data_IF_666721787792
#
_entry.id   IF_666721787792
#
_cell.length_a   1.000
_cell.length_b   1.000
_cell.length_c   1.000
_cell.angle_alpha   90.00
_cell.angle_beta   90.00
_cell.angle_gamma   90.00
#
_symmetry.space_group_name_H-M   'P 1'
#
loop_
_entity.id
_entity.type
_entity.pdbx_description
1 polymer ?
#
# COMPACT_ATOMS: atom_id res chain seq x y z
N UNK A 1 -32.49 37.65 -33.93
CA UNK A 1 -33.28 36.76 -34.40
C UNK A 1 -32.28 35.65 -35.04
N UNK A 2 -32.13 34.69 -34.00
CA UNK A 2 -31.97 33.34 -34.40
C UNK A 2 -31.83 32.50 -33.10
N UNK A 3 -32.99 31.32 -32.55
CA UNK A 3 -33.26 30.93 -31.09
C UNK A 3 -32.12 30.03 -30.43
N UNK A 4 -32.15 29.22 -29.36
CA UNK A 4 -31.32 28.63 -28.81
C UNK A 4 -31.57 27.46 -28.82
N UNK A 5 -31.07 26.24 -28.83
CA UNK A 5 -31.21 24.74 -28.98
C UNK A 5 -30.99 24.29 -27.34
N UNK A 6 -31.80 23.60 -27.49
CA UNK A 6 -32.76 22.98 -26.05
C UNK A 6 -31.73 21.54 -25.74
N UNK A 7 -31.52 21.64 -24.41
CA UNK A 7 -31.03 19.84 -23.80
C UNK A 7 -31.25 19.44 -23.05
N UNK A 8 -31.91 17.89 -23.36
CA UNK A 8 -33.06 17.25 -22.44
C UNK A 8 -32.22 16.68 -21.24
N UNK A 9 -32.77 16.76 -19.87
CA UNK A 9 -32.34 16.67 -18.81
C UNK A 9 -32.48 15.04 -18.53
N UNK A 10 -31.27 14.53 -17.51
CA UNK A 10 -31.17 13.18 -16.97
C UNK A 10 -31.56 12.98 -15.79
N UNK A 11 -32.36 11.39 -16.68
CA UNK A 11 -33.51 10.78 -15.42
C UNK A 11 -32.80 9.82 -14.72
N UNK A 12 -32.58 9.63 -13.26
CA UNK A 12 -32.07 8.89 -12.70
C UNK A 12 -32.56 7.74 -12.57
N UNK A 13 -32.09 5.93 -12.80
CA UNK A 13 -32.24 4.92 -12.97
C UNK A 13 -31.95 4.29 -11.48
N UNK A 14 -32.88 3.55 -11.09
CA UNK A 14 -32.40 2.31 -9.76
C UNK A 14 -32.21 0.88 -9.76
N UNK A 15 -31.40 0.96 -9.35
CA UNK A 15 -30.73 -0.84 -9.69
C UNK A 15 -31.58 -1.23 -8.91
N UNK A 16 -32.59 -2.58 -9.36
CA UNK A 16 -33.91 -3.46 -9.27
C UNK A 16 -33.34 -4.53 -8.15
N UNK A 17 -34.29 -5.43 -7.69
CA UNK A 17 -33.90 -5.87 -6.35
C UNK A 17 -34.51 -7.47 -7.21
N UNK A 18 -33.54 -8.40 -6.79
CA UNK A 18 -34.42 -9.78 -7.41
C UNK A 18 -34.45 -10.62 -5.67
N UNK A 19 -36.28 -10.83 -6.14
CA UNK A 19 -36.80 -11.37 -5.38
C UNK A 19 -36.77 -13.30 -6.10
N UNK A 20 -36.42 -14.35 -4.80
CA UNK A 20 -36.16 -16.17 -5.25
C UNK A 20 -37.81 -16.18 -4.66
N UNK A 21 -38.50 -17.19 -5.20
CA UNK A 21 -39.78 -17.68 -4.74
C UNK A 21 -40.00 -18.75 -3.58
N UNK A 22 -40.63 -18.77 -3.00
CA UNK A 22 -41.35 -19.78 -1.99
C UNK A 22 -41.66 -20.97 -3.03
N UNK A 23 -42.39 -22.52 -2.54
CA UNK A 23 -42.35 -22.96 -1.53
C UNK A 23 -42.84 -24.33 -2.20
N UNK A 24 -42.42 -25.57 -2.11
CA UNK A 24 -43.27 -26.57 -1.85
C UNK A 24 -42.63 -27.93 -1.22
N UNK A 25 -44.09 -28.63 -0.33
CA UNK A 25 -43.44 -29.08 0.50
C UNK A 25 -44.55 -30.40 0.12
N UNK A 26 -44.29 -32.07 0.53
CA UNK A 26 -44.88 -32.53 0.18
C UNK A 26 -45.60 -33.72 2.26
N UNK A 27 -46.24 -34.54 2.18
CA UNK A 27 -47.46 -34.52 2.60
C UNK A 27 -47.26 -35.32 4.13
N UNK A 28 -47.70 -35.33 5.49
CA UNK A 28 -48.05 -36.37 6.12
C UNK A 28 -49.23 -37.93 6.18
N UNK A 29 -48.00 -38.68 6.05
CA UNK A 29 -48.64 -40.25 5.82
C UNK A 29 -48.65 -41.20 7.18
N UNK A 30 -49.46 -41.46 7.54
CA UNK A 30 -49.51 -42.97 8.69
C UNK A 30 -48.74 -43.64 9.16
N UNK A 31 -48.69 -44.14 10.66
CA UNK A 31 -47.78 -44.54 11.39
C UNK A 31 -47.86 -47.07 10.58
N UNK A 32 -47.16 -47.29 10.43
CA UNK A 32 -47.04 -48.54 10.59
C UNK A 32 -45.89 -48.94 11.50
N UNK A 33 -46.27 -49.73 12.83
CA UNK A 33 -45.53 -50.20 14.00
C UNK A 33 -44.80 -51.77 13.46
N UNK A 34 -43.65 -51.44 13.71
CA UNK A 34 -42.59 -52.20 13.85
C UNK A 34 -41.54 -52.61 14.79
N UNK A 35 -41.67 -53.41 15.90
CA UNK A 35 -40.64 -54.12 16.55
C UNK A 35 -39.39 -54.13 16.51
N UNK A 36 -38.58 -53.80 17.18
CA UNK A 36 -37.01 -54.71 17.68
C UNK A 36 -36.36 -53.99 18.56
N UNK A 37 -35.76 -54.39 19.46
CA UNK A 37 -35.39 -54.74 21.00
C UNK A 37 -34.36 -54.20 21.15
N UNK A 38 -34.32 -53.59 21.90
CA UNK A 38 -33.31 -52.51 23.10
C UNK A 38 -31.52 -52.86 22.53
N UNK A 39 -30.71 -52.49 22.68
CA UNK A 39 -29.44 -52.20 23.02
C UNK A 39 -29.23 -50.88 23.41
N UNK A 40 -28.28 -50.96 24.39
CA UNK A 40 -27.92 -49.89 25.36
C UNK A 40 -27.21 -48.80 24.31
N UNK A 41 -27.52 -47.31 25.24
CA UNK A 41 -27.30 -46.01 25.09
C UNK A 41 -25.60 -46.08 24.82
N UNK A 42 -25.72 -45.23 23.00
CA UNK A 42 -24.89 -43.84 22.98
C UNK A 42 -25.87 -43.15 22.87
N UNK A 43 -25.44 -41.92 23.91
CA UNK A 43 -26.33 -40.64 23.56
C UNK A 43 -25.28 -40.03 22.55
N UNK A 44 -26.38 -39.64 21.29
CA UNK A 44 -26.15 -38.86 19.86
C UNK A 44 -26.45 -37.50 20.65
N UNK A 45 -25.29 -36.84 20.72
CA UNK A 45 -24.77 -35.28 20.97
C UNK A 45 -25.22 -34.69 19.59
N UNK A 46 -26.80 -34.64 18.81
CA UNK A 46 -27.31 -33.75 17.90
C UNK A 46 -26.57 -32.34 17.89
N UNK A 47 -24.60 -32.38 18.14
CA UNK A 47 -24.23 -30.96 18.14
C UNK A 47 -24.66 -30.34 16.41
N UNK A 48 -24.81 -29.89 16.12
CA UNK A 48 -25.23 -29.09 14.92
C UNK A 48 -23.62 -29.07 14.51
N UNK A 49 -22.79 -29.35 12.94
CA UNK A 49 -21.82 -29.18 12.49
C UNK A 49 -20.69 -28.16 13.14
N UNK A 50 -21.55 -26.73 13.22
CA UNK A 50 -20.95 -25.26 13.55
C UNK A 50 -20.68 -25.44 15.34
N UNK A 51 -21.00 -26.52 15.95
CA UNK A 51 -20.75 -26.60 17.23
C UNK A 51 -19.79 -27.51 17.67
N UNK A 52 -19.45 -28.64 16.93
CA UNK A 52 -18.76 -29.47 16.62
C UNK A 52 -17.38 -28.61 16.05
N UNK A 53 -17.41 -27.83 15.19
CA UNK A 53 -16.31 -26.96 14.66
C UNK A 53 -15.68 -26.14 15.88
N UNK A 54 -16.81 -25.75 16.55
CA UNK A 54 -16.11 -24.85 17.78
C UNK A 54 -15.99 -25.29 18.64
N UNK A 55 -16.23 -26.59 19.26
CA UNK A 55 -15.61 -27.16 20.36
C UNK A 55 -14.16 -28.02 19.63
N UNK A 56 -13.81 -27.97 17.66
CA UNK A 56 -12.58 -28.09 17.77
C UNK A 56 -11.57 -27.36 18.25
N UNK A 57 -12.55 -26.23 17.55
CA UNK A 57 -10.95 -24.57 17.77
C UNK A 57 -10.82 -24.35 19.45
N UNK A 58 -11.83 -24.15 20.15
CA UNK A 58 -11.90 -24.55 21.47
C UNK A 58 -10.45 -25.49 22.05
N UNK A 59 -10.60 -27.03 21.09
CA UNK A 59 -10.07 -27.74 22.00
C UNK A 59 -8.50 -27.50 21.53
N UNK A 60 -8.53 -26.83 20.23
CA UNK A 60 -6.68 -26.21 19.60
C UNK A 60 -6.04 -25.19 20.44
N UNK A 61 -7.40 -24.51 21.24
CA UNK A 61 -6.64 -23.24 21.75
C UNK A 61 -5.80 -22.76 22.85
N UNK A 62 -4.73 -24.23 22.66
CA UNK A 62 -3.94 -24.11 24.21
C UNK A 62 -2.79 -24.41 23.93
N UNK A 63 -1.93 -24.66 22.93
CA UNK A 63 -1.33 -25.39 22.73
C UNK A 63 -0.56 -24.14 21.97
N UNK A 64 0.69 -23.82 22.73
CA UNK A 64 1.79 -22.99 22.15
C UNK A 64 2.05 -24.00 20.60
N UNK A 65 1.93 -23.23 19.63
CA UNK A 65 2.79 -23.79 18.64
C UNK A 65 3.89 -23.19 18.06
N UNK A 66 4.93 -24.20 18.55
CA UNK A 66 6.30 -24.45 19.02
C UNK A 66 6.66 -23.73 18.30
N UNK A 67 7.59 -22.32 18.60
CA UNK A 67 8.24 -21.68 16.93
C UNK A 67 8.58 -22.19 15.65
N UNK A 68 8.13 -21.59 14.69
CA UNK A 68 8.48 -22.63 13.68
C UNK A 68 9.66 -22.31 13.53
N UNK A 69 10.28 -23.28 13.01
CA UNK A 69 12.42 -22.79 12.32
C UNK A 69 12.47 -21.90 12.22
N UNK A 70 13.53 -20.80 12.10
CA UNK A 70 14.09 -19.83 11.70
C UNK A 70 14.33 -20.04 9.84
N UNK A 71 13.06 -19.17 8.97
CA UNK A 71 13.51 -19.20 7.84
C UNK A 71 14.67 -18.80 7.39
N UNK A 72 15.93 -19.41 6.67
CA UNK A 72 16.84 -19.33 5.97
C UNK A 72 17.11 -18.08 5.55
N UNK A 73 17.84 -17.34 5.40
CA UNK A 73 17.92 -15.71 5.06
C UNK A 73 18.56 -16.15 3.35
N UNK A 74 17.49 -15.52 2.68
CA UNK A 74 18.29 -15.82 1.44
C UNK A 74 19.76 -14.53 1.40
N UNK A 75 20.64 -15.04 0.59
CA UNK A 75 22.37 -14.60 0.48
C UNK A 75 22.11 -14.19 -0.91
N UNK A 76 22.23 -12.73 -1.00
CA UNK A 76 22.26 -11.90 -2.46
C UNK A 76 23.97 -11.65 -2.37
N UNK A 77 24.45 -11.98 -3.65
CA UNK A 77 25.69 -11.88 -4.31
C UNK A 77 26.47 -10.63 -4.65
N UNK A 78 25.43 -9.60 -4.72
CA UNK A 78 25.30 -8.18 -4.22
C UNK A 78 25.56 -7.85 -2.79
N UNK A 79 26.25 -7.04 -2.96
CA UNK A 79 27.39 -6.60 -1.40
C UNK A 79 27.05 -5.17 -1.11
N UNK A 80 25.73 -4.39 -2.22
CA UNK A 80 25.56 -3.07 -1.92
C UNK A 80 25.20 -2.68 -0.51
N UNK A 81 25.37 -1.78 0.43
CA UNK A 81 25.03 -1.86 1.82
C UNK A 81 25.06 -0.31 2.25
N UNK A 82 24.37 -0.14 2.79
CA UNK A 82 24.12 1.64 3.33
C UNK A 82 24.03 2.55 2.67
N UNK A 83 24.28 3.87 2.95
CA UNK A 83 23.33 4.80 2.08
C UNK A 83 24.20 5.16 1.04
N UNK A 84 25.89 4.72 0.69
CA UNK A 84 26.19 4.74 -0.45
C UNK A 84 25.77 3.87 -1.22
N UNK A 85 25.49 2.61 -0.85
CA UNK A 85 24.78 1.28 -1.94
C UNK A 85 24.13 1.60 -2.28
N UNK A 86 22.81 2.58 -1.78
CA UNK A 86 21.23 3.04 -1.96
C UNK A 86 21.60 3.70 -3.23
N UNK A 87 22.17 4.90 -3.09
CA UNK A 87 22.84 6.04 -3.72
C UNK A 87 22.99 5.43 -5.07
N UNK A 88 24.15 3.90 -5.15
CA UNK A 88 24.52 3.65 -6.54
C UNK A 88 23.97 2.83 -7.15
N UNK A 89 22.47 2.12 -6.33
CA UNK A 89 21.58 1.93 -6.98
C UNK A 89 20.16 2.33 -7.59
N UNK A 90 20.21 3.35 -6.87
CA UNK A 90 19.16 4.24 -7.12
C UNK A 90 19.65 5.34 -7.81
N UNK A 91 20.54 5.45 -8.24
CA UNK A 91 21.33 6.44 -9.67
C UNK A 91 21.31 5.46 -11.07
N UNK A 92 21.57 4.18 -10.75
CA UNK A 92 21.44 2.76 -11.74
C UNK A 92 20.01 2.81 -12.68
N UNK A 93 19.08 3.37 -11.59
CA UNK A 93 17.44 3.00 -11.83
C UNK A 93 17.24 3.99 -12.60
N UNK A 94 18.26 5.56 -12.49
CA UNK A 94 17.26 7.04 -13.12
C UNK A 94 16.89 7.82 -12.41
N UNK A 95 16.92 7.45 -10.74
CA UNK A 95 16.95 8.23 -9.67
C UNK A 95 18.11 9.12 -9.93
N UNK A 96 17.91 10.67 -8.86
CA UNK A 96 18.90 11.63 -8.40
C UNK A 96 18.88 11.24 -6.67
N UNK A 97 20.16 11.70 -6.28
CA UNK A 97 20.20 11.59 -4.94
C UNK A 97 21.46 12.57 -4.26
N UNK A 98 21.17 12.80 -3.08
CA UNK A 98 22.20 13.99 -2.68
C UNK A 98 22.16 13.33 -0.79
N UNK A 99 22.93 13.44 -0.25
CA UNK A 99 23.35 13.50 1.00
C UNK A 99 24.00 14.60 1.61
N UNK A 100 22.74 15.09 2.52
CA UNK A 100 23.55 16.57 3.56
C UNK A 100 22.78 16.01 4.97
N UNK A 101 23.34 17.21 5.81
CA UNK A 101 23.29 17.53 6.94
C UNK A 101 21.45 17.71 7.20
N UNK A 102 21.00 17.12 8.21
CA UNK A 102 19.01 17.30 8.65
C UNK A 102 19.35 18.98 8.96
N UNK A 103 19.89 20.04 8.81
CA UNK A 103 19.52 21.49 8.79
C UNK A 103 19.51 21.84 7.60
N UNK A 104 20.44 21.19 6.35
CA UNK A 104 20.63 21.77 4.86
C UNK A 104 19.12 21.12 4.30
N UNK A 105 18.38 20.13 4.91
CA UNK A 105 16.74 19.64 4.13
C UNK A 105 16.35 20.99 3.88
N UNK A 106 15.75 21.99 4.31
CA UNK A 106 15.06 22.89 3.81
C UNK A 106 15.78 23.67 2.31
N UNK A 107 17.03 23.73 2.61
CA UNK A 107 17.57 24.35 1.05
C UNK A 107 18.15 23.49 0.07
N UNK A 108 18.54 21.85 0.31
CA UNK A 108 18.57 21.12 -0.75
C UNK A 108 17.16 20.99 -1.40
N UNK A 109 15.82 20.66 -0.51
CA UNK A 109 14.61 20.80 -1.15
C UNK A 109 14.36 22.04 -2.52
N UNK A 110 14.32 23.29 -1.33
CA UNK A 110 14.44 24.61 -2.23
C UNK A 110 15.41 24.53 -3.50
N UNK A 111 16.54 24.09 -3.60
CA UNK A 111 17.29 24.19 -4.76
C UNK A 111 16.96 22.64 -5.96
N UNK A 112 16.60 21.79 -5.31
CA UNK A 112 15.44 21.10 -6.46
C UNK A 112 14.31 21.63 -7.09
N UNK A 113 13.48 22.55 -6.14
CA UNK A 113 12.61 22.89 -6.21
C UNK A 113 12.58 24.02 -7.35
N UNK A 114 13.62 24.88 -7.37
CA UNK A 114 13.72 25.60 -8.19
C UNK A 114 13.69 25.62 -9.59
N UNK A 115 12.98 26.85 -10.40
CA UNK A 115 12.74 26.47 -11.76
C UNK A 115 11.26 26.15 -12.58
N UNK A 116 11.22 25.47 -11.22
CA UNK A 116 9.62 24.39 -11.69
C UNK A 116 8.78 25.46 -11.46
N UNK A 117 7.31 25.30 -12.48
CA UNK A 117 6.25 25.99 -12.34
C UNK A 117 4.95 25.43 -11.67
N UNK A 118 4.77 25.16 -10.57
CA UNK A 118 4.27 24.69 -9.64
C UNK A 118 3.88 24.97 -8.00
N UNK A 119 3.31 24.40 -7.26
CA UNK A 119 3.44 24.54 -5.79
C UNK A 119 4.19 23.48 -5.21
N UNK A 120 4.89 23.20 -4.43
CA UNK A 120 5.68 22.28 -3.63
C UNK A 120 4.93 21.63 -2.22
N UNK A 121 4.55 20.67 -2.95
CA UNK A 121 3.69 19.78 -1.68
C UNK A 121 4.65 19.04 -1.14
N UNK A 122 4.49 19.03 0.36
CA UNK A 122 5.29 18.23 1.60
C UNK A 122 4.40 17.52 2.48
N UNK A 123 4.17 16.39 2.82
CA UNK A 123 3.80 15.52 3.89
C UNK A 123 4.27 16.49 5.31
N UNK A 124 2.83 16.17 6.15
CA UNK A 124 3.75 16.63 7.66
C UNK A 124 4.40 16.33 8.28
N UNK A 125 5.61 16.84 9.14
CA UNK A 125 6.73 16.56 10.08
C UNK A 125 8.01 16.80 9.13
N UNK A 126 7.85 17.63 8.00
CA UNK A 126 9.17 17.48 6.96
C UNK A 126 9.20 19.26 7.95
N UNK A 127 10.89 19.33 8.02
CA UNK A 127 11.03 20.86 8.29
C UNK A 127 11.66 21.42 6.96
N UNK A 128 10.17 21.67 5.90
CA UNK A 128 10.57 22.10 4.71
C UNK A 128 9.52 23.34 4.17
N UNK A 129 9.86 24.23 4.00
CA UNK A 129 8.81 25.40 3.43
C UNK A 129 8.08 25.14 2.24
N UNK A 130 7.23 24.65 2.01
CA UNK A 130 6.24 24.15 1.45
C UNK A 130 4.61 24.88 0.61
N UNK A 131 4.31 25.17 -0.17
CA UNK A 131 3.07 26.16 -0.37
C UNK A 131 1.67 25.24 0.10
N UNK A 132 2.11 23.76 -0.21
CA UNK A 132 1.05 22.77 0.17
C UNK A 132 1.26 21.71 1.48
N UNK A 133 0.52 21.21 1.99
CA UNK A 133 0.53 20.14 3.33
C UNK A 133 -0.35 19.13 3.13
N UNK A 134 0.25 18.02 2.54
CA UNK A 134 -1.01 16.87 3.55
C UNK A 134 -0.88 16.59 4.22
N UNK A 135 -2.32 16.10 4.85
CA UNK A 135 -3.48 16.06 3.70
C UNK A 135 -4.78 16.91 3.76
N UNK A 136 -4.25 18.61 3.98
CA UNK A 136 -4.90 19.60 4.11
C UNK A 136 -5.16 19.99 2.50
N UNK A 137 -4.33 19.86 1.93
CA UNK A 137 -4.59 20.19 0.07
C UNK A 137 -5.27 19.50 -0.57
N UNK A 138 -5.79 17.94 -0.09
CA UNK A 138 -6.58 17.11 -0.80
C UNK A 138 -5.57 16.88 -2.11
N UNK A 139 -6.83 15.36 -2.25
CA UNK A 139 -5.35 15.38 -3.77
C UNK A 139 -5.74 16.05 -5.29
N UNK A 140 -6.44 16.85 -5.54
CA UNK A 140 -6.87 17.77 -6.47
C UNK A 140 -5.21 18.62 -6.40
N UNK A 141 -5.27 19.05 -5.88
CA UNK A 141 -4.19 20.08 -5.35
C UNK A 141 -3.25 19.57 -5.31
N UNK A 142 -2.84 18.26 -4.94
CA UNK A 142 -1.91 16.94 -5.34
C UNK A 142 -1.12 16.86 -6.31
N UNK A 143 -2.39 16.58 -7.67
CA UNK A 143 -2.48 16.92 -8.77
C UNK A 143 -1.64 17.71 -9.31
N UNK A 144 -2.00 19.10 -8.97
CA UNK A 144 -1.30 20.36 -9.57
C UNK A 144 -0.15 20.12 -9.38
N UNK A 145 0.25 19.69 -8.26
CA UNK A 145 1.69 20.23 -7.74
C UNK A 145 2.81 19.99 -8.30
N UNK A 146 4.11 21.15 -8.72
CA UNK A 146 4.96 20.38 -9.29
C UNK A 146 5.85 19.82 -8.73
N UNK A 147 6.49 19.60 -7.56
CA UNK A 147 6.90 18.61 -6.80
C UNK A 147 6.34 18.25 -5.36
N UNK A 148 6.16 17.40 -5.53
CA UNK A 148 6.00 16.17 -4.23
C UNK A 148 7.40 15.74 -2.76
N UNK A 149 7.36 16.28 -1.97
CA UNK A 149 8.43 15.97 -0.72
C UNK A 149 7.68 15.23 0.32
N UNK A 150 8.43 14.10 -0.04
CA UNK A 150 7.46 12.77 1.44
C UNK A 150 8.95 12.50 1.96
N UNK A 151 8.30 11.44 3.02
CA UNK A 151 9.24 11.35 4.27
C UNK A 151 9.32 9.59 3.75
N UNK A 152 10.26 9.37 3.62
CA UNK A 152 10.28 7.88 3.67
C UNK A 152 10.24 7.35 5.19
N UNK A 153 10.19 5.89 5.56
CA UNK A 153 10.20 4.94 6.48
C UNK A 153 11.44 3.96 6.67
N UNK A 154 11.65 3.59 5.35
CA UNK A 154 13.57 2.93 4.72
C UNK A 154 13.86 3.08 3.98
N UNK A 155 14.99 2.25 3.27
CA UNK A 155 15.76 2.43 2.23
C UNK A 155 16.08 1.10 1.44
N UNK A 156 15.75 0.18 0.69
CA UNK A 156 17.13 -0.58 0.96
C UNK A 156 17.95 -0.81 -0.37
N UNK A 157 18.88 -0.88 -0.09
CA UNK A 157 20.26 -0.34 -0.55
C UNK A 157 20.10 -1.50 -1.89
N UNK A 158 20.10 -2.50 -1.74
CA UNK A 158 20.40 -3.10 -2.88
C UNK A 158 19.93 -3.04 -4.01
N UNK A 159 18.67 -2.65 -3.87
CA UNK A 159 17.95 -2.50 -5.24
C UNK A 159 17.45 -1.16 -5.60
N UNK A 160 17.99 -0.31 -4.61
CA UNK A 160 17.93 1.19 -4.71
C UNK A 160 16.30 1.15 -4.52
N UNK A 161 15.31 0.76 -3.50
CA UNK A 161 14.09 0.59 -3.33
C UNK A 161 13.93 1.74 -2.14
N UNK A 162 13.06 2.56 -2.23
CA UNK A 162 12.86 3.67 -1.14
C UNK A 162 11.42 3.14 -0.88
N UNK A 163 10.80 3.04 0.38
CA UNK A 163 9.74 2.70 1.48
C UNK A 163 9.12 3.85 2.22
N UNK A 164 7.81 3.85 1.71
CA UNK A 164 7.01 4.91 1.99
C UNK A 164 5.54 3.92 2.85
N UNK A 165 5.26 4.82 4.21
CA UNK A 165 3.99 3.96 4.88
C UNK A 165 2.61 5.15 4.55
N UNK A 166 1.94 4.27 4.24
CA UNK A 166 0.52 5.19 3.81
C UNK A 166 0.03 4.90 5.20
N UNK A 167 -0.13 6.03 5.96
CA UNK A 167 -1.04 7.25 6.98
C UNK A 167 -1.99 8.54 6.88
N UNK A 168 -2.56 8.66 7.86
CA UNK A 168 -3.16 9.94 7.48
C UNK A 168 -2.34 11.29 7.24
N UNK A 169 -1.40 11.51 7.43
CA UNK A 169 -0.37 12.52 8.04
C UNK A 169 0.59 12.12 5.96
N UNK A 170 1.23 10.61 5.86
CA UNK A 170 1.52 10.63 4.46
C UNK A 170 0.88 9.64 3.92
N UNK A 171 0.23 11.04 2.64
CA UNK A 171 -0.82 10.19 1.54
C UNK A 171 -0.30 9.70 0.62
N UNK A 172 -0.48 9.10 -0.51
CA UNK A 172 -0.52 8.45 -1.77
C UNK A 172 -0.17 9.27 -2.59
N UNK A 173 -1.08 10.32 -2.40
CA UNK A 173 -1.39 11.31 -3.68
C UNK A 173 -0.06 12.10 -3.56
N UNK A 174 0.82 12.43 -2.44
CA UNK A 174 1.90 13.35 -2.22
C UNK A 174 3.07 12.73 -3.40
N UNK A 175 3.37 11.48 -3.18
CA UNK A 175 4.14 10.54 -3.79
C UNK A 175 4.27 10.49 -5.04
N UNK A 176 2.71 10.10 -5.69
CA UNK A 176 2.33 9.33 -6.81
C UNK A 176 1.89 10.40 -7.86
N UNK A 177 1.48 11.54 -7.76
CA UNK A 177 0.77 12.93 -8.28
C UNK A 177 1.80 14.10 -8.63
N UNK A 178 2.29 14.13 -8.34
CA UNK A 178 3.19 14.99 -8.69
C UNK A 178 4.20 14.76 -9.77
N UNK A 179 4.56 15.63 -10.71
CA UNK A 179 5.30 14.74 -11.67
C UNK A 179 7.09 14.69 -11.34
N UNK A 180 6.90 15.31 -10.50
CA UNK A 180 8.90 15.27 -9.61
C UNK A 180 8.32 15.26 -7.83
N UNK A 181 9.00 13.83 -7.64
CA UNK A 181 9.21 13.44 -6.10
C UNK A 181 10.23 13.57 -5.41
N UNK A 182 10.51 14.11 -4.05
CA UNK A 182 11.93 14.29 -3.68
C UNK A 182 11.30 12.85 -2.23
N UNK A 183 12.45 11.89 -2.08
CA UNK A 183 12.21 11.20 -1.16
C UNK A 183 12.83 11.55 -0.28
N UNK A 184 12.77 11.78 0.98
CA UNK A 184 13.16 12.48 2.20
C UNK A 184 13.95 11.04 3.12
N UNK A 185 15.14 10.53 3.41
CA UNK A 185 15.49 9.24 3.93
C UNK A 185 16.51 9.43 5.01
N UNK A 186 16.25 8.95 6.43
CA UNK A 186 17.03 9.03 7.17
C UNK A 186 18.56 7.99 6.93
N UNK A 187 19.82 8.63 7.04
CA UNK A 187 20.71 8.17 6.35
C UNK A 187 20.77 6.22 6.99
N UNK A 188 20.20 6.61 8.61
CA UNK A 188 19.93 5.55 9.32
C UNK A 188 19.19 4.82 9.52
N UNK A 189 18.48 4.75 8.66
CA UNK A 189 16.87 4.03 8.24
C UNK A 189 17.69 3.36 6.78
N UNK A 190 18.44 2.61 6.33
CA UNK A 190 19.09 2.78 4.77
C UNK A 190 19.40 1.11 5.42
N UNK A 191 18.98 -0.11 5.17
CA UNK A 191 18.44 -1.30 5.17
C UNK A 191 19.24 -1.74 4.20
N UNK A 192 19.76 -3.08 3.91
CA UNK A 192 21.15 -4.02 2.83
C UNK A 192 19.61 -4.86 1.89
N UNK A 193 18.74 -4.99 2.68
CA UNK A 193 17.71 -5.85 1.89
C UNK A 193 16.26 -5.56 2.00
N UNK A 194 15.41 -4.89 1.28
CA UNK A 194 13.45 -5.01 1.62
C UNK A 194 13.49 -6.07 2.21
N UNK A 195 13.94 -7.14 2.24
CA UNK A 195 13.36 -8.42 2.99
C UNK A 195 13.96 -8.18 4.78
N UNK A 196 15.02 -7.46 4.69
CA UNK A 196 15.69 -7.09 6.03
C UNK A 196 14.62 -6.20 6.52
N UNK A 197 14.45 -5.43 5.95
CA UNK A 197 13.06 -4.47 6.89
C UNK A 197 11.55 -4.95 6.76
N UNK A 198 11.07 -5.81 6.17
CA UNK A 198 10.13 -6.32 6.28
C UNK A 198 9.97 -7.14 7.10
N UNK A 199 11.06 -7.94 7.39
CA UNK A 199 11.10 -9.40 8.70
C UNK A 199 11.39 -8.68 10.39
N UNK A 200 11.67 -6.65 10.43
CA UNK A 200 12.00 -6.45 10.98
C UNK A 200 10.28 -5.42 11.46
N UNK A 201 9.37 -5.31 11.14
CA UNK A 201 8.08 -4.63 10.28
C UNK A 201 7.36 -4.92 11.95
N UNK A 202 7.29 -4.31 13.01
CA UNK A 202 6.21 -4.68 13.79
C UNK A 202 4.80 -3.43 13.15
N UNK A 203 3.71 -3.71 13.24
CA UNK A 203 2.36 -3.26 13.17
C UNK A 203 2.24 -2.60 11.40
N UNK A 204 2.70 -3.73 10.31
CA UNK A 204 2.16 -2.90 9.02
C UNK A 204 1.04 -2.20 9.38
N UNK A 205 1.08 -1.35 8.27
CA UNK A 205 0.27 -0.29 7.91
C UNK A 205 -0.82 -1.05 7.08
N UNK A 206 -1.70 0.01 6.51
CA UNK A 206 -2.75 -0.34 5.47
C UNK A 206 -2.31 -0.58 4.47
N UNK A 207 -1.13 0.11 3.87
CA UNK A 207 -0.53 0.09 2.49
C UNK A 207 1.25 0.56 3.26
N UNK A 208 2.03 -0.39 2.42
CA UNK A 208 3.42 -0.18 2.04
C UNK A 208 3.69 0.51 0.70
N UNK A 209 4.54 1.49 0.31
CA UNK A 209 4.81 1.74 -0.93
C UNK A 209 6.66 1.66 -1.30
N UNK A 210 6.49 0.35 -2.32
CA UNK A 210 8.03 0.54 -2.46
C UNK A 210 8.10 1.34 -3.80
N UNK A 211 9.10 2.00 -4.40
CA UNK A 211 9.36 2.87 -5.30
C UNK A 211 11.12 2.60 -5.62
N UNK A 212 10.87 1.98 -6.69
CA UNK A 212 12.22 1.61 -7.26
C UNK A 212 12.77 2.40 -8.43
N UNK A 213 12.67 3.95 -8.55
CA UNK A 213 13.32 4.29 -9.26
C UNK A 213 11.86 5.50 -10.14
N UNK A 214 12.34 6.34 -11.07
CA UNK A 214 11.14 7.13 -11.54
C UNK A 214 9.77 5.83 -12.50
N UNK A 215 8.90 6.28 -12.38
CA UNK A 215 7.87 6.34 -13.28
C UNK A 215 7.77 5.71 -15.12
N UNK A 216 8.67 4.69 -15.09
CA UNK A 216 8.85 5.02 -16.75
C UNK A 216 8.08 3.18 -17.29
N UNK A 217 6.98 3.51 -17.86
CA UNK A 217 6.43 2.92 -18.87
C UNK A 217 6.42 2.39 -19.96
N UNK A 218 7.02 1.10 -20.02
CA UNK A 218 7.88 1.04 -21.77
C UNK A 218 6.92 0.07 -22.44
N UNK A 219 5.78 -0.32 -21.81
CA UNK A 219 5.29 -1.71 -22.15
C UNK A 219 3.62 -1.82 -22.29
N UNK A 220 3.29 -0.94 -22.58
CA UNK A 220 1.56 -1.37 -23.70
C UNK A 220 1.86 -0.68 -25.43
N UNK A 221 2.73 0.19 -25.83
CA UNK A 221 2.30 0.43 -27.55
C UNK A 221 3.91 0.66 -28.09
N UNK A 222 5.05 0.26 -27.51
CA UNK A 222 6.56 0.88 -28.16
C UNK A 222 6.75 1.96 -27.95
N UNK A 223 5.95 2.93 -27.58
CA UNK A 223 6.54 4.16 -26.83
C UNK A 223 7.17 4.30 -25.37
N UNK A 224 7.66 4.82 -25.14
CA UNK A 224 8.28 4.76 -23.87
C UNK A 224 7.36 5.94 -23.32
N UNK A 225 6.18 5.90 -22.37
CA UNK A 225 5.55 6.88 -21.85
C UNK A 225 6.30 6.97 -20.33
N UNK A 226 7.05 8.67 -19.94
CA UNK A 226 6.96 8.74 -19.04
C UNK A 226 6.03 9.23 -17.62
N UNK A 227 5.78 8.76 -16.66
CA UNK A 227 5.21 9.64 -15.70
C UNK A 227 3.81 9.18 -15.66
N UNK A 228 3.24 8.11 -16.18
CA UNK A 228 1.74 7.70 -16.33
C UNK A 228 1.20 7.19 -14.99
N UNK A 229 2.05 6.69 -14.21
CA UNK A 229 1.57 5.94 -13.51
C UNK A 229 2.46 6.18 -11.81
N UNK A 230 3.12 7.70 -11.85
CA UNK A 230 4.23 8.11 -10.90
C UNK A 230 4.87 9.08 -11.30
N UNK A 231 5.44 9.88 -10.39
CA UNK A 231 6.47 10.97 -11.07
C UNK A 231 7.64 10.45 -11.77
N UNK A 232 7.63 10.77 -13.03
CA UNK A 232 8.60 10.94 -13.97
C UNK A 232 10.06 11.26 -13.63
N UNK A 233 10.44 11.82 -12.57
CA UNK A 233 11.00 12.48 -11.94
C UNK A 233 11.49 12.10 -10.48
N UNK A 234 12.36 11.43 -9.80
CA UNK A 234 12.72 11.20 -8.56
C UNK A 234 13.97 11.73 -8.20
N UNK A 235 14.22 12.05 -7.03
CA UNK A 235 15.13 12.61 -5.75
C UNK A 235 15.10 12.35 -5.08
N UNK A 236 16.23 11.53 -4.13
CA UNK A 236 16.31 11.03 -2.77
C UNK A 236 17.45 12.38 -2.25
N UNK A 237 16.87 12.42 -1.21
CA UNK A 237 17.88 13.52 -0.44
C UNK A 237 17.91 12.38 1.36
N UNK A 238 19.12 11.78 1.68
CA UNK A 238 19.66 10.95 2.08
C UNK A 238 19.94 12.18 3.81
N UNK A 239 19.52 12.63 4.91
CA UNK A 239 19.59 13.13 5.65
C UNK A 239 20.46 12.34 7.44
N UNK A 240 21.52 12.70 8.14
CA UNK A 240 22.02 12.09 8.89
C UNK A 240 23.67 12.58 8.90
#
# INVERSE_FOLDING_TARGET
>A
MVAPLDLPGHGARRPGRVTAAAQDAPPSGRRLAGSLAARAGVAVTTGTSREEFLRRLRATGSGDPGQPPAKPRPRFADKRGGPNGFIESWTALGGTAEQVPAEDLPGAVTAYAVGRDGPLLATAGLDVAADLTWPDCGSQAAAGSAVGVVRAVAAAAQTGTVLLRADDNRGRAASLLPPACIFVIDAGSVVDTLGDFLRDLEDPPSQLVAVTGPSRSADIESTLVIGVHGPGEVHAILIG
#
